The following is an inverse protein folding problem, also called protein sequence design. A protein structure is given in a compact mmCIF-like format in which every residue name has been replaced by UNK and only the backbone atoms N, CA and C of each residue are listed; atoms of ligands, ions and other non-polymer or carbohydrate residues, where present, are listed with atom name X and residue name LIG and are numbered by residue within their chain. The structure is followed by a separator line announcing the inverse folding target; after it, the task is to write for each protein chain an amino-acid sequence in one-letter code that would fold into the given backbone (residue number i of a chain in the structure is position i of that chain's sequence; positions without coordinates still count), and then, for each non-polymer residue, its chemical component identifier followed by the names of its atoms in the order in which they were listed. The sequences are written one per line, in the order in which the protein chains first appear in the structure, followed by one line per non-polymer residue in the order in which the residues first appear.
data_IF_867587040994
#
_entry.id   IF_867587040994
#
_cell.length_a   1.000
_cell.length_b   1.000
_cell.length_c   1.000
_cell.angle_alpha   90.00
_cell.angle_beta   90.00
_cell.angle_gamma   90.00
#
_symmetry.space_group_name_H-M   'P 1'
#
loop_
_entity.id
_entity.type
_entity.pdbx_description
1 polymer ?
#
# COMPACT_ATOMS: atom_id res chain seq x y z
N UNK A 1 -18.67 5.18 -2.32
CA UNK A 1 -17.52 4.77 -1.23
C UNK A 1 -16.22 5.43 -1.63
N UNK A 2 -15.70 5.82 -0.57
CA UNK A 2 -14.70 6.99 -0.80
C UNK A 2 -13.30 6.10 -0.49
N UNK A 3 -12.26 5.90 -1.35
CA UNK A 3 -11.30 5.49 -1.65
C UNK A 3 -10.33 6.49 -1.48
N UNK A 4 -8.69 6.48 -0.48
CA UNK A 4 -7.87 7.46 -1.55
C UNK A 4 -6.67 6.80 -2.23
N UNK A 5 -6.53 7.49 -3.54
CA UNK A 5 -5.93 7.24 -4.23
C UNK A 5 -4.58 7.71 -4.63
N UNK A 6 -3.84 7.33 -4.68
CA UNK A 6 -2.37 8.24 -5.43
C UNK A 6 -1.52 6.92 -6.08
N UNK A 7 -0.48 8.12 -6.53
CA UNK A 7 0.13 7.42 -7.75
C UNK A 7 1.74 6.90 -7.96
N UNK A 8 2.13 6.23 -7.94
CA UNK A 8 3.98 5.88 -7.79
C UNK A 8 4.11 5.29 -8.97
N UNK A 9 5.58 4.35 -8.96
CA UNK A 9 5.69 4.14 -10.39
C UNK A 9 6.54 2.60 -9.47
N UNK A 10 6.07 1.45 -10.34
CA UNK A 10 7.23 0.41 -10.73
C UNK A 10 8.20 0.52 -11.19
N UNK A 11 9.12 -0.19 -11.06
CA UNK A 11 10.57 -0.42 -11.82
C UNK A 11 10.52 -1.64 -12.68
N UNK A 12 10.60 -1.43 -13.76
CA UNK A 12 10.56 -3.16 -14.33
C UNK A 12 12.00 -3.13 -15.50
N UNK A 13 12.87 -3.36 -14.97
CA UNK A 13 14.27 -2.68 -15.95
C UNK A 13 14.59 -1.83 -15.94
N UNK A 14 14.08 -0.81 -17.02
CA UNK A 14 14.39 0.48 -17.20
C UNK A 14 13.46 1.12 -17.45
N UNK A 15 12.17 0.63 -17.55
CA UNK A 15 10.42 1.40 -17.57
C UNK A 15 9.95 1.45 -16.13
N UNK A 16 9.49 2.56 -16.08
CA UNK A 16 8.84 2.89 -14.65
C UNK A 16 7.47 2.79 -15.22
N UNK A 17 6.52 2.20 -15.10
CA UNK A 17 5.27 1.81 -15.66
C UNK A 17 4.70 2.53 -14.31
N UNK A 18 3.39 3.17 -14.50
CA UNK A 18 2.36 3.84 -13.63
C UNK A 18 1.64 2.61 -12.62
N UNK A 19 1.87 3.18 -11.31
CA UNK A 19 0.98 2.14 -10.36
C UNK A 19 0.09 2.94 -9.71
N UNK A 20 -1.05 2.75 -9.11
CA UNK A 20 -2.00 3.46 -8.41
C UNK A 20 -1.92 2.65 -7.40
N UNK A 21 -1.92 3.23 -6.46
CA UNK A 21 -2.40 2.62 -4.98
C UNK A 21 -3.51 3.32 -4.23
N UNK A 22 -4.35 2.19 -4.59
CA UNK A 22 -6.00 2.91 -3.84
C UNK A 22 -5.88 1.93 -2.15
N UNK A 23 -6.38 2.77 -1.38
CA UNK A 23 -7.05 2.80 -0.08
C UNK A 23 -8.31 2.49 0.58
N UNK A 24 -8.91 1.43 0.02
CA UNK A 24 -10.29 1.77 0.87
C UNK A 24 -9.99 1.29 2.52
N UNK A 25 -10.79 1.97 3.33
CA UNK A 25 -11.35 1.58 4.98
C UNK A 25 -12.62 0.78 4.55
N UNK A 26 -12.84 0.07 5.07
CA UNK A 26 -13.99 -1.03 5.53
C UNK A 26 -14.16 -1.49 6.90
N UNK A 27 -15.48 -1.40 7.42
CA UNK A 27 -16.05 -1.81 8.52
C UNK A 27 -15.50 -3.43 8.76
N UNK A 28 -15.56 -3.78 10.07
CA UNK A 28 -15.13 -5.10 10.56
C UNK A 28 -13.99 -4.94 11.38
N UNK A 29 -13.67 -6.16 11.57
CA UNK A 29 -12.05 -6.92 12.24
C UNK A 29 -10.82 -6.15 12.09
N UNK A 30 -9.98 -5.57 12.71
CA UNK A 30 -9.05 -4.83 12.30
C UNK A 30 -7.78 -5.82 11.30
N UNK A 31 -7.88 -5.46 10.11
CA UNK A 31 -7.04 -6.61 9.46
C UNK A 31 -6.30 -5.49 8.31
N UNK A 32 -4.91 -5.47 7.78
CA UNK A 32 -4.32 -4.60 6.72
C UNK A 32 -3.92 -5.48 5.74
N UNK A 33 -4.24 -5.62 4.43
CA UNK A 33 -4.22 -6.54 3.47
C UNK A 33 -3.20 -5.58 2.28
N UNK A 34 -2.71 -6.45 1.61
CA UNK A 34 -1.89 -5.41 0.78
C UNK A 34 -1.86 -6.47 -0.58
N UNK A 35 -3.02 -5.65 -1.97
CA UNK A 35 -2.99 -6.87 -3.03
C UNK A 35 -2.55 -6.72 -4.34
N UNK A 36 -2.67 -7.08 -5.22
CA UNK A 36 -1.56 -6.87 -6.74
C UNK A 36 -0.28 -7.14 -6.65
N UNK A 37 0.08 -8.66 -6.49
CA UNK A 37 1.32 -9.01 -6.52
C UNK A 37 2.54 -8.69 -5.62
N UNK A 38 2.50 -8.16 -4.33
CA UNK A 38 3.65 -7.56 -3.64
C UNK A 38 4.20 -8.18 -3.38
N UNK A 39 5.51 -8.30 -3.98
CA UNK A 39 6.40 -8.90 -2.49
C UNK A 39 6.90 -9.38 -1.53
N UNK A 40 7.72 -9.66 -1.18
CA UNK A 40 8.32 -9.52 0.44
C UNK A 40 8.37 -8.03 1.19
N UNK A 41 8.94 -7.67 0.32
CA UNK A 41 9.76 -6.32 0.49
C UNK A 41 8.57 -5.20 0.43
N UNK A 42 6.89 -5.29 0.13
CA UNK A 42 6.69 -4.71 -0.15
C UNK A 42 4.94 -4.93 0.68
N UNK A 43 5.52 -6.04 1.08
CA UNK A 43 4.30 -6.97 2.39
C UNK A 43 4.38 -6.22 3.83
N UNK A 44 5.86 -5.84 4.04
CA UNK A 44 6.62 -5.25 5.06
C UNK A 44 6.47 -3.56 5.22
N UNK A 45 5.91 -3.10 4.20
CA UNK A 45 5.45 -1.67 4.42
C UNK A 45 4.35 -1.46 5.01
N UNK A 46 3.26 -2.30 5.40
CA UNK A 46 2.82 -2.42 6.32
C UNK A 46 2.86 -1.63 8.04
N UNK A 47 4.16 -2.84 8.50
CA UNK A 47 5.08 -2.60 9.17
C UNK A 47 5.38 -1.08 9.49
N UNK A 48 5.96 -0.43 8.56
CA UNK A 48 6.57 0.80 8.12
C UNK A 48 5.54 1.73 8.48
N UNK A 49 4.63 1.62 7.38
CA UNK A 49 3.77 2.62 7.25
C UNK A 49 2.81 2.85 8.78
N UNK A 50 2.50 1.77 9.52
CA UNK A 50 2.32 1.67 11.13
C UNK A 50 3.60 2.30 11.76
N UNK A 51 4.50 2.11 11.65
CA UNK A 51 5.56 2.62 12.72
C UNK A 51 5.93 4.03 12.47
N UNK A 52 5.41 4.52 11.02
CA UNK A 52 5.44 5.53 10.93
C UNK A 52 4.74 6.78 11.33
N UNK A 53 2.83 6.37 11.02
CA UNK A 53 1.88 6.90 11.65
C UNK A 53 1.78 7.24 13.16
N UNK A 54 2.47 6.21 14.00
CA UNK A 54 2.70 6.20 15.08
C UNK A 54 3.62 6.96 15.88
N UNK A 55 4.52 7.10 15.68
CA UNK A 55 5.80 7.83 15.65
C UNK A 55 5.57 9.67 15.33
N UNK A 56 4.59 9.53 14.84
CA UNK A 56 3.99 11.30 13.91
C UNK A 56 3.06 11.83 14.86
N UNK A 57 2.81 10.81 15.83
CA UNK A 57 1.28 11.22 16.71
C UNK A 57 -0.24 11.15 15.55
N UNK A 58 0.22 10.13 14.85
CA UNK A 58 -1.43 9.94 14.33
C UNK A 58 -1.55 8.51 14.65
N UNK A 59 -2.95 8.62 15.27
CA UNK A 59 -3.90 7.07 15.36
C UNK A 59 -3.78 6.33 13.97
N UNK A 60 -3.93 4.82 14.13
CA UNK A 60 -3.62 3.67 13.23
C UNK A 60 -5.60 3.35 13.21
N UNK A 61 -5.74 3.08 12.33
CA UNK A 61 -6.99 3.27 12.06
C UNK A 61 -7.52 1.42 12.83
N UNK A 62 -8.83 1.22 13.58
CA UNK A 62 -9.05 -0.17 14.28
C UNK A 62 -10.02 -0.99 12.69
N UNK A 63 -9.48 -0.67 11.32
CA UNK A 63 -10.83 -1.09 10.83
C UNK A 63 -10.14 -1.87 10.23
N UNK A 64 -11.06 -2.13 8.81
CA UNK A 64 -10.34 -3.19 7.71
C UNK A 64 -9.38 -2.37 6.53
N UNK A 65 -8.29 -2.20 6.38
CA UNK A 65 -7.65 -1.76 5.74
C UNK A 65 -7.09 -2.51 4.54
N UNK A 66 -7.47 -2.55 3.71
CA UNK A 66 -7.01 -2.84 1.83
C UNK A 66 -6.20 -2.09 0.77
N UNK A 67 -4.85 -2.51 0.54
CA UNK A 67 -4.28 -1.88 -0.17
C UNK A 67 -4.12 -2.19 -1.67
N UNK A 68 -4.54 -1.66 -2.39
CA UNK A 68 -4.94 -2.16 -3.96
C UNK A 68 -3.66 -1.89 -4.91
N UNK A 69 -2.80 -2.45 -5.36
CA UNK A 69 -1.73 -1.75 -6.35
C UNK A 69 -2.13 -2.56 -7.38
N UNK A 70 -2.45 -1.51 -8.37
CA UNK A 70 -2.83 -1.74 -9.88
C UNK A 70 -1.79 -1.07 -10.96
N UNK A 71 -1.22 -1.78 -11.79
CA UNK A 71 -2.14 -3.17 -12.82
C UNK A 71 -1.76 -4.56 -11.58
N UNK A 72 -2.41 -5.53 -11.58
CA UNK A 72 -2.25 -6.47 -10.96
C UNK A 72 -1.63 -7.67 -11.23
N UNK A 73 -1.22 -7.23 -12.83
CA UNK A 73 -0.43 -8.26 -13.29
C UNK A 73 0.94 -7.91 -13.57
N UNK A 74 1.17 -7.01 -12.88
CA UNK A 74 2.99 -6.62 -12.53
C UNK A 74 3.50 -6.62 -11.39
N UNK A 75 4.64 -7.66 -10.88
CA UNK A 75 4.72 -7.50 -9.62
C UNK A 75 5.29 -6.21 -9.04
N UNK A 76 4.98 -6.04 -7.46
CA UNK A 76 5.66 -4.93 -6.88
C UNK A 76 6.61 -5.21 -5.93
N UNK A 77 8.09 -4.39 -6.22
CA UNK A 77 9.09 -4.70 -5.34
C UNK A 77 9.68 -4.04 -4.76
N UNK A 78 10.38 -3.93 -3.64
CA UNK A 78 11.15 -2.68 -3.30
C UNK A 78 10.02 -1.83 -2.18
N UNK A 79 11.33 -0.84 -1.96
CA UNK A 79 10.37 0.41 -0.60
C UNK A 79 9.74 1.50 -0.93
N UNK A 80 9.85 1.68 -2.60
CA UNK A 80 9.05 3.34 -2.94
C UNK A 80 7.52 3.29 -3.16
N UNK A 81 6.59 2.27 -2.41
CA UNK A 81 5.19 2.27 -2.41
C UNK A 81 4.95 3.31 -1.11
N UNK A 82 5.86 2.70 0.03
CA UNK A 82 5.67 2.99 1.43
C UNK A 82 4.92 4.35 1.52
N UNK A 83 5.72 5.63 0.63
CA UNK A 83 4.68 7.15 0.37
C UNK A 83 3.75 7.74 -0.26
N UNK A 84 3.35 6.54 -1.18
CA UNK A 84 1.94 6.41 -1.84
C UNK A 84 0.78 5.73 -1.51
#
# INVERSE_FOLDING_TARGET
MSFATTHCRAAVGIDAPLVSVETPLANGLPAFNIVGLPEKAVQESRDRVRSALLNTGFEFPARRITVNLAPADLPKQGSRFDLA
#
